data_IF_598278584712
#
_entry.id   IF_598278584712
#
_cell.length_a   1.000
_cell.length_b   1.000
_cell.length_c   1.000
_cell.angle_alpha   90.00
_cell.angle_beta   90.00
_cell.angle_gamma   90.00
#
_symmetry.space_group_name_H-M   'P 1'
#
loop_
_entity.id
_entity.type
_entity.pdbx_description
1 polymer ?
#
# COMPACT_ATOMS: atom_id res chain seq x y z
N UNK A 1 -5.64 15.49 16.33
CA UNK A 1 -5.00 15.21 15.21
C UNK A 1 -5.34 16.05 13.90
N UNK A 2 -4.68 17.48 13.37
CA UNK A 2 -5.09 17.78 12.12
C UNK A 2 -4.91 16.69 10.93
N UNK A 3 -5.75 16.20 9.94
CA UNK A 3 -5.37 15.29 8.99
C UNK A 3 -5.00 15.79 8.28
N UNK A 4 -3.88 15.84 8.03
CA UNK A 4 -3.38 16.08 6.45
C UNK A 4 -4.01 15.39 5.08
N UNK A 5 -4.79 16.36 4.06
CA UNK A 5 -5.20 15.74 3.29
C UNK A 5 -4.72 16.26 1.96
N UNK A 6 -4.30 15.48 0.72
CA UNK A 6 -4.11 15.94 -0.41
C UNK A 6 -4.91 15.39 -1.32
N UNK A 7 -4.67 15.96 -2.53
CA UNK A 7 -5.30 15.92 -4.13
C UNK A 7 -5.00 14.74 -4.31
N UNK A 8 -3.79 14.43 -4.68
CA UNK A 8 -3.20 13.17 -5.27
C UNK A 8 -2.06 12.88 -4.40
N UNK A 9 -1.23 11.44 -4.95
CA UNK A 9 0.12 11.10 -4.27
C UNK A 9 1.21 12.23 -4.67
N UNK A 10 1.32 12.62 -6.16
CA UNK A 10 2.10 13.38 -6.01
C UNK A 10 2.28 15.01 -5.06
N UNK A 11 1.35 15.25 -4.51
CA UNK A 11 1.04 16.45 -3.40
C UNK A 11 1.25 15.82 -2.22
N UNK A 12 1.23 14.48 -2.31
CA UNK A 12 1.57 14.12 -0.68
C UNK A 12 3.26 13.92 -0.56
N UNK A 13 3.56 13.43 -1.57
CA UNK A 13 5.10 13.34 -1.98
C UNK A 13 5.94 14.46 -1.65
N UNK A 14 5.47 15.86 -2.17
CA UNK A 14 6.14 17.04 -1.99
C UNK A 14 5.87 17.41 -0.46
N UNK A 15 5.11 17.40 -0.40
CA UNK A 15 4.92 17.81 1.37
C UNK A 15 5.75 16.82 2.10
N UNK A 16 5.96 15.94 2.28
CA UNK A 16 6.80 14.68 2.97
C UNK A 16 7.98 15.15 2.53
N UNK A 17 8.40 15.31 1.16
CA UNK A 17 9.90 15.31 0.56
C UNK A 17 10.35 17.15 1.04
N UNK A 18 9.86 17.84 1.35
CA UNK A 18 9.96 19.25 1.73
C UNK A 18 10.12 19.26 3.13
N UNK A 19 8.90 18.50 3.87
CA UNK A 19 9.03 18.55 5.41
C UNK A 19 10.19 17.71 6.20
N UNK A 20 10.07 16.25 6.06
CA UNK A 20 10.96 15.12 6.72
C UNK A 20 12.36 15.93 6.56
N UNK A 21 13.03 16.61 6.09
CA UNK A 21 14.43 16.81 5.80
C UNK A 21 14.77 17.84 7.20
N UNK A 22 13.53 18.59 7.59
CA UNK A 22 13.21 19.75 8.79
C UNK A 22 13.05 18.73 9.79
N UNK A 23 12.14 18.63 9.36
CA UNK A 23 11.11 18.43 11.04
C UNK A 23 11.25 16.98 11.57
N UNK A 24 12.22 16.05 10.70
CA UNK A 24 12.20 14.30 10.45
C UNK A 24 13.33 14.34 11.89
N UNK A 25 13.15 13.29 12.40
CA UNK A 25 14.37 13.17 13.50
C UNK A 25 15.24 12.12 13.02
N UNK A 26 16.40 12.07 13.10
CA UNK A 26 17.61 10.64 13.38
C UNK A 26 17.07 9.82 13.45
N UNK A 27 17.02 8.96 12.38
CA UNK A 27 16.40 6.99 12.99
C UNK A 27 17.22 6.60 12.07
N UNK A 28 18.57 5.88 12.68
CA UNK A 28 19.31 4.89 12.07
C UNK A 28 20.19 5.87 11.22
N UNK A 29 20.50 5.28 9.76
CA UNK A 29 20.83 6.23 9.05
C UNK A 29 19.98 6.92 7.93
N UNK A 30 18.87 7.43 8.66
CA UNK A 30 17.65 7.96 7.87
C UNK A 30 16.95 9.22 8.94
N UNK A 31 16.03 9.92 8.03
CA UNK A 31 15.78 10.95 8.80
C UNK A 31 13.91 10.24 8.99
N UNK A 32 12.82 10.13 9.73
CA UNK A 32 11.61 9.87 9.96
C UNK A 32 10.93 10.87 10.64
N UNK A 33 9.64 10.72 10.45
CA UNK A 33 8.51 10.93 11.01
C UNK A 33 7.96 9.86 11.53
N UNK A 34 7.65 9.94 12.60
CA UNK A 34 6.42 9.23 13.68
C UNK A 34 5.24 9.46 13.20
N UNK A 35 4.05 8.47 13.39
CA UNK A 35 2.45 8.90 13.83
C UNK A 35 2.04 9.51 12.77
N UNK A 36 2.84 9.42 11.76
CA UNK A 36 1.91 10.04 10.24
C UNK A 36 0.25 9.71 10.13
N UNK A 37 -0.45 10.41 10.09
CA UNK A 37 -1.98 10.09 8.57
C UNK A 37 -2.15 11.13 8.01
N UNK A 38 -2.88 10.60 6.69
CA UNK A 38 -3.02 11.39 5.86
C UNK A 38 -3.82 10.73 4.60
N UNK A 39 -5.05 11.57 3.85
CA UNK A 39 -5.79 11.43 3.22
C UNK A 39 -5.15 11.57 2.07
N UNK A 40 -5.48 10.74 0.83
CA UNK A 40 -5.26 11.07 -0.75
C UNK A 40 -7.13 10.96 -0.95
N UNK A 41 -6.96 11.92 -1.49
CA UNK A 41 -8.55 12.48 -1.99
C UNK A 41 -9.25 11.99 -3.48
N UNK A 42 -7.81 11.79 -4.30
CA UNK A 42 -8.16 11.31 -6.05
C UNK A 42 -7.02 10.65 -5.92
N UNK A 43 -7.36 9.02 -5.40
CA UNK A 43 -6.27 7.83 -5.39
C UNK A 43 -6.12 7.21 -7.19
N UNK A 44 -6.96 7.76 -8.17
CA UNK A 44 -6.70 7.63 -9.43
C UNK A 44 -5.95 8.41 -9.80
N UNK A 45 -5.28 9.44 -9.16
CA UNK A 45 -3.98 10.30 -9.62
C UNK A 45 -3.04 10.34 -9.01
N UNK A 46 -2.31 9.07 -9.25
CA UNK A 46 -0.97 7.97 -8.45
C UNK A 46 0.02 8.20 -9.20
N UNK A 47 0.38 9.21 -9.88
CA UNK A 47 1.93 9.01 -10.77
C UNK A 47 2.14 10.27 -10.26
N UNK A 48 3.77 10.01 -9.59
CA UNK A 48 4.43 11.00 -8.57
C UNK A 48 5.42 12.06 -9.66
N UNK A 49 4.99 13.19 -9.98
CA UNK A 49 5.81 14.09 -10.84
C UNK A 49 7.15 14.87 -10.46
N UNK A 50 7.27 14.31 -9.05
CA UNK A 50 8.22 15.34 -8.36
C UNK A 50 9.49 14.87 -9.15
N UNK A 51 10.44 15.31 -9.85
CA UNK A 51 12.05 14.98 -10.50
C UNK A 51 12.73 14.04 -9.47
N UNK A 52 12.45 14.55 -8.42
CA UNK A 52 13.49 13.64 -7.36
C UNK A 52 13.25 12.41 -6.76
N UNK A 53 11.85 12.10 -7.26
CA UNK A 53 11.26 10.68 -7.20
C UNK A 53 12.42 9.75 -8.06
N UNK A 54 11.94 10.52 -9.54
CA UNK A 54 12.57 10.03 -10.79
C UNK A 54 11.91 8.20 -10.89
N UNK A 55 10.39 8.95 -10.81
CA UNK A 55 8.80 7.80 -10.67
C UNK A 55 9.09 6.87 -11.93
N UNK A 56 9.45 5.51 -11.98
CA UNK A 56 9.92 4.36 -12.88
C UNK A 56 8.37 3.59 -13.49
N UNK A 57 7.51 4.38 -14.37
CA UNK A 57 6.46 4.11 -14.72
C UNK A 57 6.23 2.20 -15.17
N UNK A 58 7.28 2.12 -16.08
CA UNK A 58 7.34 0.89 -16.08
C UNK A 58 7.19 -0.32 -15.43
N UNK A 59 8.63 -0.19 -14.16
CA UNK A 59 8.78 -0.68 -12.98
C UNK A 59 7.47 -1.05 -12.11
N UNK A 60 6.57 0.35 -11.86
CA UNK A 60 5.74 0.29 -10.98
C UNK A 60 4.58 -0.49 -11.32
N UNK A 61 4.34 -0.73 -13.20
CA UNK A 61 3.28 -1.60 -13.64
C UNK A 61 3.57 -2.89 -13.49
N UNK A 62 4.95 -3.34 -13.46
CA UNK A 62 5.80 -4.76 -13.64
C UNK A 62 5.27 -5.58 -12.23
N UNK A 63 5.58 -4.33 -11.73
CA UNK A 63 5.24 -4.53 -9.90
C UNK A 63 3.84 -4.77 -9.44
N UNK A 64 3.08 -4.27 -10.27
CA UNK A 64 1.62 -4.38 -9.70
C UNK A 64 1.18 -5.45 -10.69
N UNK A 65 1.41 -5.73 -12.10
CA UNK A 65 1.49 -7.11 -12.70
C UNK A 65 1.93 -8.58 -11.40
N UNK A 66 2.99 -8.53 -11.29
CA UNK A 66 3.25 -9.43 -10.19
C UNK A 66 2.50 -9.50 -9.09
N UNK A 67 1.90 -8.48 -8.30
CA UNK A 67 0.83 -8.47 -7.12
C UNK A 67 -0.03 -9.15 -7.50
N UNK A 68 -0.78 -8.88 -8.72
CA UNK A 68 -1.98 -9.67 -9.19
C UNK A 68 -1.71 -10.95 -9.76
N UNK A 69 -0.90 -11.63 -9.99
CA UNK A 69 -0.36 -13.31 -10.14
C UNK A 69 -0.76 -13.65 -8.82
N UNK A 70 -0.57 -13.24 -7.61
CA UNK A 70 -0.71 -13.85 -6.40
C UNK A 70 0.59 -14.46 -6.30
N UNK A 71 2.02 -14.58 -6.82
CA UNK A 71 3.07 -15.29 -6.80
C UNK A 71 4.32 -14.34 -5.74
N UNK A 72 4.52 -15.36 -4.80
CA UNK A 72 5.66 -14.73 -3.84
C UNK A 72 6.95 -14.53 -4.48
N UNK A 73 7.03 -15.68 -5.80
CA UNK A 73 8.19 -15.39 -6.41
C UNK A 73 8.85 -13.93 -6.99
N UNK A 74 10.09 -13.86 -6.63
CA UNK A 74 11.14 -12.52 -7.42
C UNK A 74 10.97 -13.24 -9.12
N UNK A 75 11.30 -14.38 -9.12
CA UNK A 75 11.36 -14.69 -10.22
C UNK A 75 10.23 -14.25 -11.69
N UNK A 76 8.80 -14.47 -11.01
CA UNK A 76 8.06 -13.96 -11.98
C UNK A 76 7.96 -12.29 -11.96
N UNK A 77 8.49 -11.86 -11.05
CA UNK A 77 8.80 -10.42 -11.15
C UNK A 77 10.06 -9.84 -12.43
N UNK A 78 10.66 -10.87 -12.40
CA UNK A 78 12.04 -11.07 -13.27
C UNK A 78 10.99 -11.14 -15.18
N UNK A 79 10.39 -12.10 -14.79
CA UNK A 79 9.37 -12.66 -16.19
C UNK A 79 8.44 -11.32 -16.64
N UNK A 80 8.10 -10.63 -16.05
CA UNK A 80 7.42 -9.77 -16.45
C UNK A 80 8.17 -9.02 -16.55
N UNK A 81 9.27 -8.28 -15.42
CA UNK A 81 9.51 -6.77 -16.15
C UNK A 81 11.37 -7.33 -17.01
N UNK A 82 11.62 -8.55 -16.86
CA UNK A 82 13.03 -8.66 -17.55
C UNK A 82 14.22 -9.11 -16.88
N UNK A 83 14.06 -8.31 -15.78
CA UNK A 83 15.09 -8.54 -14.48
C UNK A 83 14.26 -8.41 -13.64
N UNK A 84 15.17 -9.04 -12.19
CA UNK A 84 14.72 -9.15 -10.83
C UNK A 84 15.84 -7.88 -10.69
N UNK A 85 14.77 -6.67 -9.84
CA UNK A 85 15.44 -5.61 -9.12
C UNK A 85 16.52 -5.72 -7.67
N UNK A 86 17.80 -5.37 -7.97
CA UNK A 86 18.31 -5.76 -6.95
C UNK A 86 17.80 -5.94 -5.70
N UNK A 87 17.12 -5.43 -5.06
CA UNK A 87 16.36 -5.17 -3.58
C UNK A 87 15.43 -6.58 -3.86
N UNK A 88 14.82 -7.20 -4.68
CA UNK A 88 14.05 -8.18 -4.59
C UNK A 88 14.88 -9.32 -4.38
N UNK A 89 15.60 -9.48 -5.14
CA UNK A 89 16.95 -11.03 -4.91
C UNK A 89 17.80 -10.34 -3.46
N UNK A 90 17.78 -8.96 -2.69
CA UNK A 90 18.66 -9.23 -1.36
C UNK A 90 17.23 -9.32 -0.71
N UNK A 91 16.17 -9.13 -0.82
CA UNK A 91 15.25 -9.64 0.16
C UNK A 91 14.22 -10.98 0.17
N UNK A 92 14.59 -11.63 -1.15
CA UNK A 92 14.27 -13.04 -0.90
C UNK A 92 14.72 -14.01 -0.07
N UNK A 93 13.90 -14.82 0.45
CA UNK A 93 14.12 -16.28 1.22
C UNK A 93 14.99 -17.24 0.05
N UNK A 94 15.30 -18.42 0.93
CA UNK A 94 15.95 -19.24 0.69
C UNK A 94 15.31 -20.06 -0.59
N UNK A 95 13.88 -20.10 -0.86
CA UNK A 95 13.20 -20.38 -1.87
C UNK A 95 13.08 -19.30 -2.96
N UNK A 96 13.27 -17.85 -2.83
CA UNK A 96 12.71 -17.21 -3.59
C UNK A 96 11.85 -16.09 -3.56
N UNK A 97 11.10 -16.65 -2.40
CA UNK A 97 9.65 -16.00 -2.34
C UNK A 97 10.11 -14.16 -1.09
N UNK A 98 9.47 -13.23 -1.52
CA UNK A 98 9.60 -11.92 -1.26
C UNK A 98 7.96 -11.63 -0.29
N UNK A 99 7.86 -12.00 0.98
CA UNK A 99 7.18 -11.64 1.85
C UNK A 99 6.41 -10.12 1.88
N UNK A 100 6.77 -9.20 1.48
CA UNK A 100 5.99 -7.98 0.73
C UNK A 100 5.44 -8.02 -0.41
N UNK A 101 5.54 -9.10 -1.10
CA UNK A 101 4.28 -9.38 -2.35
C UNK A 101 3.12 -9.02 -1.61
N UNK A 102 2.24 -7.89 -2.05
CA UNK A 102 1.09 -7.65 -1.44
C UNK A 102 0.19 -8.14 -2.19
N UNK A 103 0.43 -9.03 -3.26
CA UNK A 103 -0.53 -9.84 -4.05
C UNK A 103 -0.85 -10.63 -3.36
N UNK A 104 -0.04 -12.07 -2.78
CA UNK A 104 0.22 -12.94 -2.07
C UNK A 104 -0.55 -12.97 -0.97
N UNK A 105 -0.05 -12.15 -0.68
CA UNK A 105 -0.56 -11.72 0.99
C UNK A 105 -2.45 -11.45 0.79
N UNK A 106 -2.69 -10.80 -0.19
CA UNK A 106 -4.37 -10.38 -0.72
C UNK A 106 -4.80 -12.00 -0.79
N UNK A 107 -4.26 -12.88 -1.53
CA UNK A 107 -5.16 -14.09 -2.13
C UNK A 107 -4.63 -15.13 -0.68
N UNK A 108 -3.71 -14.86 0.45
CA UNK A 108 -3.87 -15.45 1.41
C UNK A 108 -5.14 -15.77 1.80
N UNK A 109 -5.82 -17.08 2.12
CA UNK A 109 -7.14 -16.93 2.64
C UNK A 109 -8.14 -16.99 1.96
N UNK A 110 -8.05 -16.50 0.53
CA UNK A 110 -9.15 -15.97 -0.26
C UNK A 110 -9.52 -14.45 0.30
N UNK A 111 -8.60 -13.98 1.25
CA UNK A 111 -9.11 -12.72 1.63
C UNK A 111 -9.58 -11.25 0.66
N UNK A 112 -9.21 -11.43 -0.10
CA UNK A 112 -9.73 -10.36 -0.94
C UNK A 112 -10.89 -11.09 -1.56
N UNK A 113 -11.22 -12.02 -1.71
CA UNK A 113 -12.49 -12.43 -2.64
C UNK A 113 -13.94 -12.14 -1.42
N UNK A 114 -13.03 -12.20 -0.27
CA UNK A 114 -14.04 -12.62 1.16
C UNK A 114 -14.34 -11.07 1.40
N UNK A 115 -13.86 -10.20 1.34
CA UNK A 115 -14.08 -8.46 1.82
C UNK A 115 -14.97 -8.88 0.52
N UNK A 116 -14.77 -8.71 -1.01
CA UNK A 116 -15.62 -8.28 -1.96
C UNK A 116 -17.09 -8.97 -1.81
N UNK A 117 -17.05 -9.93 -1.39
CA UNK A 117 -18.26 -10.32 -1.05
C UNK A 117 -19.16 -10.04 0.12
N UNK A 118 -18.08 -9.33 1.44
CA UNK A 118 -19.07 -8.94 2.08
C UNK A 118 -19.40 -7.57 2.20
N UNK A 119 -18.87 -7.21 1.30
CA UNK A 119 -19.01 -5.34 1.20
C UNK A 119 -20.33 -5.56 -0.22
N UNK A 120 -20.53 -6.64 -1.11
CA UNK A 120 -21.98 -6.26 -1.84
C UNK A 120 -23.04 -7.49 -1.05
N UNK A 121 -22.82 -8.41 -0.16
CA UNK A 121 -23.87 -8.53 1.01
C UNK A 121 -24.50 -7.36 1.54
N UNK A 122 -23.20 -6.59 2.57
CA UNK A 122 -23.90 -5.83 3.17
C UNK A 122 -23.00 -4.69 2.97
N UNK A 123 -22.97 -3.40 2.55
CA UNK A 123 -22.25 -2.13 2.23
C UNK A 123 -21.95 -1.62 3.70
N UNK A 124 -22.72 -1.82 4.83
CA UNK A 124 -22.49 -1.13 5.89
C UNK A 124 -21.94 -1.80 6.72
N UNK A 125 -20.79 -3.27 6.21
CA UNK A 125 -20.32 -3.90 7.09
C UNK A 125 -18.74 -3.24 7.64
N UNK A 126 -18.43 -3.65 8.82
CA UNK A 126 -17.13 -3.39 9.49
C UNK A 126 -16.09 -4.42 9.88
N UNK A 127 -16.56 -5.31 8.51
CA UNK A 127 -15.23 -7.00 8.87
C UNK A 127 -14.94 -6.51 7.19
N UNK A 128 -14.67 -6.09 6.97
CA UNK A 128 -14.32 -5.51 5.19
C UNK A 128 -12.75 -5.27 5.50
N UNK A 129 -12.11 -6.22 5.74
CA UNK A 129 -10.73 -6.01 6.12
C UNK A 129 -9.81 -7.01 5.55
N UNK A 130 -8.33 -6.82 5.14
CA UNK A 130 -7.27 -7.60 4.62
C UNK A 130 -5.96 -7.78 5.93
N UNK A 131 -5.59 -8.48 6.33
CA UNK A 131 -4.89 -8.79 6.99
C UNK A 131 -3.40 -9.13 6.30
N UNK A 132 -2.25 -8.39 6.27
CA UNK A 132 -1.26 -8.21 5.69
C UNK A 132 -0.24 -9.34 6.73
N UNK A 133 0.12 -8.07 7.78
CA UNK A 133 1.24 -8.96 8.51
C UNK A 133 0.27 -9.78 9.82
N UNK A 134 1.15 -11.25 9.46
CA UNK A 134 0.50 -12.20 10.39
C UNK A 134 1.66 -12.41 11.23
N UNK A 135 1.19 -12.70 12.69
CA UNK A 135 1.89 -12.79 14.22
C UNK A 135 2.67 -14.07 14.00
N UNK A 136 2.28 -15.58 13.21
CA UNK A 136 2.26 -16.41 13.13
C UNK A 136 3.62 -16.37 12.31
N UNK A 137 3.50 -15.59 11.21
CA UNK A 137 4.83 -15.79 10.15
C UNK A 137 6.03 -14.75 10.61
N UNK A 138 6.29 -14.29 11.70
CA UNK A 138 7.15 -13.39 12.66
C UNK A 138 8.70 -14.27 11.81
N UNK A 139 8.45 -15.47 11.94
CA UNK A 139 10.04 -16.14 11.28
C UNK A 139 10.35 -16.18 10.42
N UNK A 140 9.50 -16.27 9.34
CA UNK A 140 9.87 -15.76 8.10
C UNK A 140 10.16 -14.72 7.61
N UNK A 141 9.68 -13.67 8.22
CA UNK A 141 10.21 -11.55 8.20
C UNK A 141 11.96 -11.16 8.35
N UNK A 142 12.53 -12.51 8.45
CA UNK A 142 13.73 -12.03 8.58
C UNK A 142 14.55 -11.24 7.37
N UNK A 143 14.24 -11.79 5.97
CA UNK A 143 15.04 -10.63 5.04
C UNK A 143 14.00 -10.17 5.06
N UNK A 144 12.60 -9.94 4.79
CA UNK A 144 11.63 -8.93 4.50
C UNK A 144 10.49 -8.94 4.95
N UNK A 145 10.33 -7.65 5.95
CA UNK A 145 8.95 -7.69 6.50
C UNK A 145 8.01 -6.90 5.80
N UNK A 146 6.93 -7.14 5.62
CA UNK A 146 5.49 -6.51 5.10
C UNK A 146 5.92 -5.22 5.85
N UNK A 147 5.73 -3.84 4.83
CA UNK A 147 5.46 -2.83 5.95
C UNK A 147 3.91 -2.54 6.07
N UNK A 148 2.87 -2.66 5.39
CA UNK A 148 1.61 -2.67 5.49
C UNK A 148 0.96 -3.55 6.71
N UNK A 149 0.49 -3.56 7.44
CA UNK A 149 -0.30 -4.39 8.92
C UNK A 149 -1.94 -5.16 7.86
N UNK A 150 -2.27 -3.79 8.13
CA UNK A 150 -3.69 -3.93 7.25
C UNK A 150 -4.33 -2.96 6.33
N UNK A 151 -5.37 -3.65 5.47
CA UNK A 151 -6.16 -2.44 5.03
C UNK A 151 -7.59 -2.96 5.18
N UNK A 152 -8.16 -1.96 5.48
CA UNK A 152 -9.62 -1.91 5.47
C UNK A 152 -10.65 -0.59 4.73
N UNK A 153 -11.63 -1.25 4.32
CA UNK A 153 -12.92 -0.98 3.24
C UNK A 153 -13.44 -0.53 3.84
N UNK A 154 -14.35 0.76 3.38
CA UNK A 154 -15.63 1.02 4.06
C UNK A 154 -16.24 1.71 2.69
N UNK A 155 -17.90 1.51 2.29
CA UNK A 155 -18.54 2.32 1.89
C UNK A 155 -19.41 3.45 2.50
N UNK A 156 -19.05 4.35 2.18
CA UNK A 156 -18.94 5.54 2.39
C UNK A 156 -20.39 6.12 1.91
N UNK A 157 -22.05 6.54 2.19
CA UNK A 157 -22.70 6.90 1.40
C UNK A 157 -22.42 8.49 1.01
N UNK A 158 -22.46 8.73 -0.21
CA UNK A 158 -22.11 10.53 -0.97
C UNK A 158 -23.81 11.35 -0.56
N UNK A 159 -24.27 11.75 0.28
CA UNK A 159 -25.26 12.58 0.61
C UNK A 159 -25.28 13.98 -0.22
N UNK A 160 -26.44 14.58 -1.03
CA UNK A 160 -26.69 15.29 -1.55
C UNK A 160 -27.32 16.43 -0.78
N UNK A 161 -27.31 17.50 -1.02
CA UNK A 161 -27.88 18.83 -0.21
C UNK A 161 -29.48 18.62 0.08
N UNK A 162 -30.30 17.76 -0.50
CA UNK A 162 -31.86 17.38 0.31
C UNK A 162 -31.63 16.13 0.77
N UNK A 163 -30.70 15.56 1.54
CA UNK A 163 -30.39 14.53 2.42
C UNK A 163 -30.19 12.81 1.54
N UNK A 164 -30.75 13.03 0.60
CA UNK A 164 -30.65 11.81 -0.22
C UNK A 164 -29.20 11.44 -0.59
N UNK A 165 -29.19 9.70 -0.70
CA UNK A 165 -27.98 8.86 -1.14
C UNK A 165 -27.79 9.40 -2.58
N UNK A 166 -26.76 10.24 -3.47
CA UNK A 166 -26.08 10.50 -4.40
C UNK A 166 -25.70 8.99 -4.79
N UNK A 167 -25.13 8.65 -4.36
CA UNK A 167 -23.24 7.90 -4.62
C UNK A 167 -23.00 7.62 -3.94
N UNK A 168 -22.55 6.17 -3.50
CA UNK A 168 -21.58 5.40 -2.73
C UNK A 168 -19.59 5.85 -3.15
N UNK A 169 -19.31 5.66 -2.22
CA UNK A 169 -17.53 5.51 -2.21
C UNK A 169 -16.91 4.79 -1.56
N UNK A 170 -16.07 3.81 -2.20
CA UNK A 170 -15.14 3.18 -1.13
C UNK A 170 -14.00 3.34 -0.86
N UNK A 171 -13.83 3.86 0.66
CA UNK A 171 -12.93 4.22 1.15
C UNK A 171 -12.03 2.88 1.57
N UNK A 172 -10.57 3.27 1.40
CA UNK A 172 -9.56 2.41 1.91
C UNK A 172 -8.63 3.08 2.95
N UNK A 173 -8.72 2.71 4.18
CA UNK A 173 -7.63 2.86 4.77
C UNK A 173 -6.71 1.46 4.85
N UNK A 174 -5.20 1.93 5.16
CA UNK A 174 -4.31 1.57 5.42
C UNK A 174 -3.55 1.64 6.68
N UNK A 175 -3.19 0.85 7.07
CA UNK A 175 -2.36 0.90 8.35
C UNK A 175 -0.80 0.44 7.88
N UNK A 176 0.06 1.16 8.11
CA UNK A 176 1.16 0.86 7.86
C UNK A 176 2.44 1.18 9.44
N UNK A 177 3.68 -0.09 9.30
CA UNK A 177 4.71 0.54 10.25
C UNK A 177 5.77 1.22 9.53
N UNK A 178 5.76 1.53 8.46
CA UNK A 178 6.88 2.12 7.71
C UNK A 178 6.42 2.53 6.32
N UNK A 179 6.48 3.44 5.63
CA UNK A 179 6.52 4.16 4.79
C UNK A 179 7.39 4.97 4.06
N UNK A 180 8.59 4.13 3.23
CA UNK A 180 9.46 4.79 2.46
C UNK A 180 9.25 6.16 1.73
N UNK A 181 9.69 7.11 1.70
CA UNK A 181 9.53 8.19 0.48
C UNK A 181 9.70 7.87 -0.97
N UNK A 182 10.97 6.68 -1.30
CA UNK A 182 11.69 6.73 -1.94
C UNK A 182 11.35 5.30 -3.05
#
# INVERSE_FOLDING_TARGET
MIENKFKNASEAFDFYYGTIPHEGIDFSNTKAMFNQGFTILNPSDRIITNEARNFNIEYAEAEWQWYLTGSPKAQTLGEIYGKIPKIWQDMTDGNGNVNSNYGSQWERAYQLDRVVAMLKDNPDTRQAAISIYDGKEISRYKYDTPCTYAVQFTVVPYIGADGSVIDNKLDMCVTMRSNDLW
#
